data_IF_177536544308
#
_entry.id   IF_177536544308
#
_cell.length_a   1.000
_cell.length_b   1.000
_cell.length_c   1.000
_cell.angle_alpha   90.00
_cell.angle_beta   90.00
_cell.angle_gamma   90.00
#
_symmetry.space_group_name_H-M   'P 1'
#
loop_
_entity.id
_entity.type
_entity.pdbx_description
1 polymer ?
#
# COMPACT_ATOMS: atom_id res chain seq x y z
N UNK A 1 -14.65 17.51 -9.56
CA UNK A 1 -13.83 16.15 -9.94
C UNK A 1 -13.46 15.83 -7.90
N UNK A 2 -14.27 14.98 -7.28
CA UNK A 2 -13.51 14.50 -5.98
C UNK A 2 -12.10 13.50 -6.10
N UNK A 3 -10.93 14.44 -6.18
CA UNK A 3 -10.00 13.77 -5.82
C UNK A 3 -10.28 12.99 -4.92
N UNK A 4 -9.56 11.26 -5.16
CA UNK A 4 -9.56 10.34 -4.12
C UNK A 4 -8.53 10.81 -3.64
N UNK A 5 -8.31 10.63 -2.13
CA UNK A 5 -7.03 10.71 -1.53
C UNK A 5 -6.47 9.61 -0.88
N UNK A 6 -4.58 9.88 -1.44
CA UNK A 6 -3.71 8.79 -1.46
C UNK A 6 -3.71 8.84 -0.23
N UNK A 7 -4.61 8.83 1.01
CA UNK A 7 -4.17 8.78 1.73
C UNK A 7 -5.59 7.61 2.44
N UNK A 8 -5.27 6.20 3.18
CA UNK A 8 -7.04 5.43 3.71
C UNK A 8 -7.65 6.51 4.58
N UNK A 9 -8.46 6.74 5.24
CA UNK A 9 -9.12 7.67 5.63
C UNK A 9 -9.45 7.04 6.94
N UNK A 10 -9.89 5.65 6.91
CA UNK A 10 -10.32 4.49 7.75
C UNK A 10 -8.66 4.64 8.44
N UNK A 11 -8.03 3.77 7.46
CA UNK A 11 -6.51 3.39 8.59
C UNK A 11 -6.12 4.59 8.98
N UNK A 12 -5.61 5.36 8.78
CA UNK A 12 -5.47 7.08 9.45
C UNK A 12 -6.23 7.28 10.72
N UNK A 13 -7.51 7.21 10.75
CA UNK A 13 -8.54 7.49 11.80
C UNK A 13 -7.60 6.33 13.06
N UNK A 14 -7.91 4.98 12.57
CA UNK A 14 -7.52 4.00 13.49
C UNK A 14 -5.82 4.17 13.91
N UNK A 15 -4.75 4.42 13.18
CA UNK A 15 -3.72 5.03 14.15
C UNK A 15 -3.89 6.21 14.72
N UNK A 16 -4.15 7.35 14.16
CA UNK A 16 -4.41 8.31 14.65
C UNK A 16 -5.45 7.98 16.24
N UNK A 17 -6.02 7.22 16.10
CA UNK A 17 -6.77 6.61 17.40
C UNK A 17 -6.06 5.96 18.68
N UNK A 18 -4.81 5.33 17.94
CA UNK A 18 -4.05 4.48 18.99
C UNK A 18 -2.73 5.27 18.90
N UNK A 19 -1.97 6.45 18.17
CA UNK A 19 -1.27 7.01 18.69
C UNK A 19 -1.71 8.39 19.55
N UNK A 20 -2.51 8.42 19.49
CA UNK A 20 -3.22 9.66 20.80
C UNK A 20 -3.78 9.04 22.22
N UNK A 21 -4.01 7.53 22.29
CA UNK A 21 -4.41 6.98 23.57
C UNK A 21 -3.49 7.48 25.12
N UNK A 22 -4.25 7.98 25.23
CA UNK A 22 -3.79 8.10 27.02
C UNK A 22 -3.14 6.92 27.73
N UNK A 23 -3.93 5.59 27.53
CA UNK A 23 -3.42 4.64 27.65
C UNK A 23 -3.10 3.81 26.76
N UNK A 24 -2.50 2.09 27.20
CA UNK A 24 -1.99 1.12 26.25
C UNK A 24 -3.24 0.76 26.10
N UNK A 25 -3.88 1.01 24.58
CA UNK A 25 -4.86 -0.02 24.15
C UNK A 25 -4.11 -1.13 22.93
N UNK A 26 -4.71 -2.32 23.43
CA UNK A 26 -4.72 -3.24 22.76
C UNK A 26 -5.87 -2.98 21.69
N UNK A 27 -5.85 -3.29 20.36
CA UNK A 27 -6.67 -3.31 19.17
C UNK A 27 -6.00 -4.60 18.29
N UNK A 28 -7.22 -5.22 17.91
CA UNK A 28 -6.96 -6.57 16.71
C UNK A 28 -8.09 -5.36 15.73
N UNK A 29 -8.13 -4.78 14.58
CA UNK A 29 -9.17 -4.34 13.54
C UNK A 29 -8.80 -5.13 12.34
N UNK A 30 -9.84 -5.80 11.67
CA UNK A 30 -9.62 -5.61 10.25
C UNK A 30 -10.38 -4.89 9.11
N UNK A 31 -9.93 -4.42 8.47
CA UNK A 31 -10.75 -3.20 7.94
C UNK A 31 -10.34 -3.46 6.17
N UNK A 32 -10.97 -3.62 5.25
CA UNK A 32 -11.73 -3.85 4.17
C UNK A 32 -11.83 -2.05 3.01
N UNK A 33 -11.02 -1.94 2.34
CA UNK A 33 -11.46 -0.85 1.31
C UNK A 33 -11.51 -0.92 -0.07
N UNK A 34 -11.35 0.19 -0.61
CA UNK A 34 -11.49 -0.20 -1.90
C UNK A 34 -10.81 -0.40 -2.76
N UNK A 35 -10.67 -1.06 -4.03
CA UNK A 35 -9.05 -2.33 -4.46
C UNK A 35 -9.12 -3.14 -4.13
N UNK A 36 -9.94 -4.08 -2.86
CA UNK A 36 -9.79 -5.22 -2.71
C UNK A 36 -8.61 -5.47 -1.73
N UNK A 37 -8.36 -3.84 -1.50
CA UNK A 37 -7.25 -4.22 -0.03
C UNK A 37 -7.96 -4.73 1.49
N UNK A 38 -7.19 -5.80 1.86
CA UNK A 38 -7.51 -5.74 3.68
C UNK A 38 -6.14 -5.28 4.49
N UNK A 39 -6.35 -4.43 5.46
CA UNK A 39 -5.66 -4.22 5.89
C UNK A 39 -5.72 -4.73 8.00
N UNK A 40 -4.96 -5.51 8.27
CA UNK A 40 -5.09 -6.13 9.61
C UNK A 40 -4.11 -5.34 10.92
N UNK A 41 -4.81 -4.91 11.50
CA UNK A 41 -4.61 -3.73 12.67
C UNK A 41 -4.13 -4.44 14.07
N UNK A 42 -2.66 -4.59 14.58
CA UNK A 42 -2.59 -5.27 16.02
C UNK A 42 -1.96 -4.58 16.60
N UNK A 43 -1.93 -3.78 18.16
CA UNK A 43 -1.31 -3.64 19.24
C UNK A 43 -1.40 -4.39 20.41
N UNK A 44 -0.31 -4.59 21.28
CA UNK A 44 -0.82 -5.23 22.50
C UNK A 44 -0.62 -4.66 23.56
N UNK A 45 -1.54 -4.54 24.83
CA UNK A 45 -1.02 -4.48 25.98
C UNK A 45 -0.12 -3.69 25.95
N UNK A 46 0.57 -5.30 26.54
CA UNK A 46 1.82 -5.26 27.11
C UNK A 46 2.65 -4.10 26.48
N UNK A 47 2.95 -3.52 24.99
CA UNK A 47 3.85 -2.92 24.84
C UNK A 47 2.94 -1.69 23.51
N UNK A 48 2.27 -0.83 24.14
CA UNK A 48 1.25 0.03 23.29
C UNK A 48 1.59 0.81 22.25
N UNK A 49 2.86 1.31 22.32
CA UNK A 49 3.71 1.85 21.41
C UNK A 49 4.78 1.02 19.96
N UNK A 50 4.27 -0.15 20.20
CA UNK A 50 4.44 -0.91 18.81
C UNK A 50 3.18 -1.28 18.42
N UNK A 51 3.25 -1.31 16.88
CA UNK A 51 1.54 -1.76 16.38
C UNK A 51 2.31 -2.56 15.27
N UNK A 52 1.20 -3.38 14.71
CA UNK A 52 1.36 -4.28 12.63
C UNK A 52 0.24 -3.83 12.62
N UNK A 53 0.35 -3.67 10.86
CA UNK A 53 -0.07 -3.19 10.25
C UNK A 53 0.24 -4.17 9.33
N UNK A 54 -0.43 -5.57 8.80
CA UNK A 54 -0.56 -6.60 7.74
C UNK A 54 -1.29 -6.14 6.79
N UNK A 55 -1.01 -6.65 5.67
CA UNK A 55 -1.73 -5.82 4.15
C UNK A 55 -1.51 -6.89 3.13
N UNK A 56 -2.80 -7.05 2.24
CA UNK A 56 -3.12 -7.87 1.33
C UNK A 56 -4.00 -7.31 0.43
N UNK A 57 -3.14 -7.05 -1.19
CA UNK A 57 -3.34 -6.55 -2.15
C UNK A 57 -3.59 -7.62 -3.10
N UNK A 58 -4.62 -7.51 -4.23
CA UNK A 58 -4.43 -8.31 -5.45
C UNK A 58 -3.13 -7.47 -6.50
N UNK A 59 -2.71 -8.18 -6.78
CA UNK A 59 -1.67 -7.55 -8.32
C UNK A 59 -2.89 -6.66 -9.28
N UNK A 60 -2.27 -5.19 -9.58
CA UNK A 60 -3.35 -4.98 -10.55
C UNK A 60 -3.08 -5.97 -11.95
N UNK A 61 -2.33 -6.79 -12.78
CA UNK A 61 -2.33 -7.07 -13.74
C UNK A 61 -1.96 -8.82 -13.51
N UNK A 62 -2.99 -9.63 -13.46
CA UNK A 62 -2.66 -11.07 -13.08
C UNK A 62 -1.49 -11.50 -14.34
N UNK A 63 -0.20 -12.46 -13.86
CA UNK A 63 0.58 -12.75 -14.97
C UNK A 63 1.47 -12.10 -15.25
N UNK A 64 1.87 -10.46 -15.10
CA UNK A 64 2.46 -9.96 -15.04
C UNK A 64 3.07 -9.75 -13.73
N UNK A 65 1.86 -9.37 -13.42
CA UNK A 65 2.42 -9.21 -11.08
C UNK A 65 2.86 -10.61 -11.08
N UNK A 66 3.62 -10.58 -10.06
CA UNK A 66 4.05 -11.69 -9.22
C UNK A 66 2.70 -11.68 -7.53
N UNK A 67 2.15 -12.91 -7.47
CA UNK A 67 0.96 -12.89 -6.51
C UNK A 67 1.67 -12.34 -5.06
N UNK A 68 3.28 -12.30 -4.85
CA UNK A 68 3.65 -11.45 -3.47
C UNK A 68 4.17 -10.08 -4.58
N UNK A 69 4.05 -9.08 -3.35
CA UNK A 69 4.79 -8.10 -3.59
C UNK A 69 6.33 -7.76 -4.34
N UNK A 70 6.44 -7.45 -5.65
CA UNK A 70 7.80 -7.26 -5.87
C UNK A 70 8.93 -6.53 -5.68
N UNK A 71 9.81 -7.02 -5.19
CA UNK A 71 10.94 -6.42 -4.62
C UNK A 71 11.24 -4.29 -4.95
N UNK A 72 11.32 -4.14 -6.40
CA UNK A 72 10.84 -2.52 -6.26
C UNK A 72 9.38 -2.21 -5.72
N UNK A 73 8.23 -2.85 -5.22
CA UNK A 73 7.56 -2.42 -4.48
C UNK A 73 7.71 -2.38 -2.69
N UNK A 74 8.28 -3.36 -2.79
CA UNK A 74 9.05 -3.33 -1.42
C UNK A 74 9.92 -2.29 -0.97
N UNK A 75 10.82 -2.10 -1.63
CA UNK A 75 11.93 -0.97 -1.49
C UNK A 75 11.26 0.40 -1.43
N UNK A 76 10.06 0.55 -2.17
CA UNK A 76 9.14 2.18 -2.01
C UNK A 76 8.40 1.97 -0.84
N UNK A 77 7.95 1.32 -0.08
CA UNK A 77 6.93 0.74 1.24
C UNK A 77 8.62 0.86 2.12
N UNK A 78 9.72 0.25 2.06
CA UNK A 78 10.62 1.14 3.21
C UNK A 78 11.03 2.36 3.42
N UNK A 79 10.88 2.82 1.86
CA UNK A 79 10.53 4.47 2.03
C UNK A 79 9.75 5.47 2.80
N UNK A 80 8.56 4.66 3.16
CA UNK A 80 7.59 5.29 3.47
C UNK A 80 7.90 5.40 5.42
N UNK A 81 8.68 6.70 5.54
CA UNK A 81 8.83 7.05 7.43
C UNK A 81 9.67 6.07 7.99
N UNK A 82 11.10 5.95 7.30
CA UNK A 82 11.83 4.69 7.56
C UNK A 82 12.07 4.90 8.84
N UNK A 83 12.26 5.90 9.65
CA UNK A 83 12.32 5.58 11.51
C UNK A 83 11.34 5.16 12.21
N UNK A 84 10.47 5.26 11.64
CA UNK A 84 8.72 4.29 11.97
C UNK A 84 8.68 3.42 11.83
N UNK A 85 8.59 3.31 10.29
CA UNK A 85 8.41 1.91 9.75
C UNK A 85 9.25 0.92 9.38
N UNK A 86 9.18 -0.16 9.68
CA UNK A 86 9.81 -1.89 9.55
C UNK A 86 9.41 -2.64 9.43
N UNK A 87 9.81 -3.37 7.85
CA UNK A 87 9.31 -4.48 7.35
C UNK A 87 9.44 -6.00 8.28
N UNK A 88 8.20 -6.29 9.08
CA UNK A 88 8.42 -7.82 9.37
C UNK A 88 8.70 -8.84 8.44
N UNK A 89 9.90 -9.81 8.73
CA UNK A 89 10.04 -10.58 7.82
C UNK A 89 9.70 -12.10 8.28
N UNK A 90 9.22 -12.94 8.02
CA UNK A 90 8.05 -13.24 7.31
C UNK A 90 6.62 -12.18 7.57
N UNK A 91 5.87 -11.74 6.28
CA UNK A 91 4.96 -11.18 6.78
C UNK A 91 3.77 -12.68 8.03
N UNK A 92 3.25 -11.84 8.63
CA UNK A 92 2.04 -12.44 9.83
C UNK A 92 1.06 -13.02 8.86
N UNK A 93 0.58 -13.82 9.54
CA UNK A 93 -1.17 -14.67 9.56
C UNK A 93 -1.58 -14.60 8.18
N UNK A 94 -0.73 -14.76 7.31
CA UNK A 94 -1.41 -15.31 5.84
C UNK A 94 -1.18 -13.72 4.69
N UNK A 95 -0.90 -12.90 5.68
CA UNK A 95 -0.91 -11.39 4.86
C UNK A 95 0.50 -11.03 4.04
N UNK A 96 0.28 -10.36 2.68
CA UNK A 96 1.24 -10.13 1.95
C UNK A 96 2.58 -9.54 2.20
N UNK A 97 2.21 -8.61 3.24
CA UNK A 97 2.91 -7.79 3.97
C UNK A 97 2.72 -7.09 4.99
N UNK A 98 3.62 -7.32 6.42
CA UNK A 98 3.33 -6.78 8.00
C UNK A 98 4.52 -5.69 7.78
N UNK A 99 3.63 -4.61 8.55
CA UNK A 99 4.93 -3.26 8.37
C UNK A 99 4.65 -3.65 10.32
N UNK A 100 6.24 -3.03 10.96
CA UNK A 100 6.22 -2.78 11.98
C UNK A 100 5.88 -1.60 12.18
N UNK A 101 5.16 -0.66 13.27
CA UNK A 101 5.52 0.66 13.95
C UNK A 101 5.81 0.76 14.65
N UNK A 102 6.97 1.40 14.63
CA UNK A 102 7.40 2.34 16.28
C UNK A 102 6.90 3.63 16.23
N UNK A 103 5.65 3.90 16.99
CA UNK A 103 4.99 4.94 17.40
C UNK A 103 5.61 5.95 18.07
N UNK A 104 6.57 5.36 19.01
CA UNK A 104 7.59 5.83 19.88
C UNK A 104 8.33 7.11 19.03
N UNK A 105 8.76 6.69 17.86
CA UNK A 105 9.27 7.55 17.04
C UNK A 105 8.94 8.23 15.98
N UNK A 106 7.71 8.73 16.61
CA UNK A 106 6.47 9.83 15.67
C UNK A 106 6.59 10.42 16.77
N UNK A 107 7.08 12.03 15.97
CA UNK A 107 7.28 13.25 16.79
C UNK A 107 5.28 13.70 16.99
N UNK A 108 6.16 14.31 18.68
CA UNK A 108 4.94 14.64 19.74
C UNK A 108 4.19 16.29 19.22
N UNK A 109 5.01 16.40 18.47
CA UNK A 109 4.37 17.91 17.82
C UNK A 109 3.16 17.82 16.64
N UNK A 110 2.59 18.77 15.98
CA UNK A 110 2.14 18.61 14.53
C UNK A 110 2.19 17.95 13.57
N UNK A 111 3.84 17.46 13.93
CA UNK A 111 4.09 16.62 12.38
C UNK A 111 3.72 15.09 12.58
N UNK A 112 2.81 14.64 13.87
CA UNK A 112 2.52 13.25 13.70
C UNK A 112 1.06 13.05 12.47
N UNK A 113 0.72 14.43 12.71
CA UNK A 113 -0.70 14.16 11.72
C UNK A 113 -0.39 13.79 9.82
N UNK A 114 1.05 14.04 9.49
CA UNK A 114 2.23 14.20 8.39
C UNK A 114 2.33 12.56 8.64
N UNK A 115 3.10 12.28 9.43
CA UNK A 115 3.49 10.59 9.49
C UNK A 115 2.25 9.81 9.24
N UNK A 116 1.50 10.00 10.07
CA UNK A 116 0.49 8.99 10.07
C UNK A 116 -0.57 8.80 8.47
N UNK A 117 -0.67 9.64 8.29
CA UNK A 117 -0.89 10.34 6.52
C UNK A 117 0.14 9.52 5.85
N UNK A 118 1.03 9.13 5.93
CA UNK A 118 2.06 8.97 5.09
C UNK A 118 2.69 7.15 5.08
N UNK A 119 1.91 6.93 6.33
CA UNK A 119 1.89 5.86 6.49
C UNK A 119 0.90 5.44 6.06
N UNK A 120 -0.59 5.86 6.44
CA UNK A 120 -1.79 5.81 5.70
C UNK A 120 -1.86 5.50 4.04
N UNK A 121 -1.28 6.10 3.43
CA UNK A 121 -0.89 5.80 1.94
C UNK A 121 0.03 4.85 1.58
N UNK A 122 0.18 4.29 2.15
CA UNK A 122 0.82 2.30 1.74
C UNK A 122 0.61 2.17 0.58
N UNK A 123 -1.30 1.90 0.59
CA UNK A 123 -1.70 1.32 -0.39
C UNK A 123 -1.64 2.07 -1.85
N UNK A 124 -1.23 3.26 -1.95
CA UNK A 124 -1.41 4.29 -2.57
C UNK A 124 0.37 3.95 -3.48
N UNK A 125 1.31 3.50 -2.37
CA UNK A 125 2.69 3.66 -3.34
C UNK A 125 2.74 2.19 -3.73
N UNK A 126 2.12 1.16 -2.89
CA UNK A 126 1.93 0.23 -3.66
C UNK A 126 0.98 -0.05 -4.68
N UNK A 127 -0.12 0.37 -5.31
CA UNK A 127 -0.56 0.77 -5.97
C UNK A 127 0.37 1.66 -7.38
N UNK A 128 0.71 2.41 -6.91
CA UNK A 128 1.85 3.40 -8.14
C UNK A 128 2.89 2.66 -8.61
N UNK A 129 3.47 1.71 -7.61
CA UNK A 129 4.73 0.51 -7.57
C UNK A 129 4.28 -0.19 -9.14
N UNK A 130 2.95 -1.02 -8.61
CA UNK A 130 2.73 -1.94 -9.45
C UNK A 130 2.80 -1.12 -10.96
N UNK A 131 1.71 -0.35 -10.90
CA UNK A 131 1.63 0.45 -11.74
C UNK A 131 2.93 0.54 -13.00
N UNK A 132 3.45 1.29 -11.96
CA UNK A 132 5.29 1.78 -12.85
C UNK A 132 5.97 0.31 -13.16
N UNK A 133 5.97 -0.58 -12.60
CA UNK A 133 6.10 -1.36 -13.00
C UNK A 133 5.64 -2.04 -14.30
N UNK A 134 4.82 -1.98 -14.69
CA UNK A 134 3.55 -2.49 -16.00
C UNK A 134 3.88 -1.53 -16.78
N UNK A 135 3.92 0.05 -16.56
CA UNK A 135 4.47 0.98 -17.34
C UNK A 135 5.77 0.73 -18.29
N UNK A 136 6.70 0.09 -17.27
CA UNK A 136 8.14 -0.23 -17.65
C UNK A 136 7.92 -1.09 -18.59
N UNK A 137 7.49 -2.21 -18.67
CA UNK A 137 7.36 -3.52 -19.46
C UNK A 137 6.53 -3.40 -20.38
N UNK A 138 5.48 -1.96 -20.41
CA UNK A 138 4.88 -1.74 -21.35
C UNK A 138 5.45 -1.26 -22.72
N UNK A 139 6.73 -1.06 -23.22
CA UNK A 139 7.56 -0.62 -23.66
C UNK A 139 8.75 -2.03 -24.37
N UNK A 140 8.54 -3.42 -23.77
CA UNK A 140 9.97 -4.39 -24.27
C UNK A 140 9.27 -5.13 -25.19
N UNK A 141 7.73 -5.18 -25.36
CA UNK A 141 7.09 -5.95 -26.44
C UNK A 141 7.99 -5.25 -27.65
N UNK A 142 8.96 -5.90 -28.56
CA UNK A 142 9.10 -5.16 -30.09
C UNK A 142 7.77 -5.38 -30.73
N UNK A 143 6.52 -5.47 -30.66
CA UNK A 143 5.58 -5.83 -31.52
C UNK A 143 5.73 -4.85 -32.40
N UNK A 144 5.35 -5.05 -33.65
CA UNK A 144 5.63 -4.63 -35.16
C UNK A 144 4.24 -3.12 -34.62
N UNK A 145 4.35 -1.92 -35.53
CA UNK A 145 3.57 -0.85 -35.59
C UNK A 145 2.08 -1.17 -35.64
N UNK A 146 1.09 -1.08 -34.64
CA UNK A 146 -0.13 -0.94 -34.77
C UNK A 146 -0.60 -2.40 -33.94
N UNK A 147 0.38 -3.20 -33.39
CA UNK A 147 -0.63 -4.26 -32.66
C UNK A 147 0.09 -4.77 -31.46
N UNK A 148 0.11 -3.38 -30.47
CA UNK A 148 0.20 -3.30 -28.98
C UNK A 148 -0.52 -3.89 -28.74
N UNK A 149 -0.57 -5.24 -27.50
CA UNK A 149 -1.68 -5.54 -26.76
C UNK A 149 -2.31 -5.15 -25.79
N UNK A 150 -3.37 -4.68 -25.67
CA UNK A 150 -4.21 -3.96 -23.77
C UNK A 150 -3.43 -4.60 -23.35
N UNK A 151 -3.17 -3.91 -21.94
CA UNK A 151 -2.63 -4.57 -20.62
C UNK A 151 -4.15 -4.17 -20.02
N UNK A 152 -4.89 -5.21 -19.12
CA UNK A 152 -5.60 -5.21 -18.30
C UNK A 152 -5.24 -4.84 -17.25
N UNK A 153 -5.56 -3.96 -16.67
CA UNK A 153 -5.82 -3.76 -14.81
C UNK A 153 -6.82 -4.02 -14.31
N UNK A 154 -6.80 -4.51 -13.23
CA UNK A 154 -7.66 -5.08 -12.31
C UNK A 154 -7.73 -4.53 -10.72
N UNK A 155 -7.72 -3.50 -10.63
CA UNK A 155 -8.74 -2.53 -9.45
C UNK A 155 -9.08 -3.33 -8.42
N UNK A 156 -10.76 -3.49 -9.13
CA UNK A 156 -11.41 -4.29 -8.56
C UNK A 156 -12.10 -5.32 -9.66
N UNK A 157 -12.74 -6.21 -9.18
CA UNK A 157 -12.58 -7.48 -10.10
C UNK A 157 -13.50 -7.38 -11.00
N UNK A 158 -14.85 -6.08 -10.91
CA UNK A 158 -15.82 -5.98 -11.87
C UNK A 158 -15.46 -4.62 -12.40
N UNK A 159 -14.50 -4.56 -11.98
CA UNK A 159 -14.36 -3.02 -13.04
C UNK A 159 -12.57 -2.84 -13.37
N UNK A 160 -12.61 -3.68 -14.40
CA UNK A 160 -11.17 -3.78 -15.47
C UNK A 160 -10.85 -2.70 -16.21
N UNK A 161 -9.76 -1.71 -16.28
CA UNK A 161 -9.40 -1.12 -17.23
C UNK A 161 -8.00 -1.59 -17.92
N UNK A 162 -7.90 -0.61 -19.18
CA UNK A 162 -6.96 -1.58 -20.34
C UNK A 162 -5.99 -0.20 -20.49
N UNK A 163 -4.61 -0.31 -20.27
CA UNK A 163 -3.50 0.13 -20.37
C UNK A 163 -3.20 -0.03 -22.29
N UNK A 164 -2.97 0.82 -23.07
CA UNK A 164 -2.36 0.41 -24.59
C UNK A 164 -1.37 1.89 -24.81
N UNK A 165 -0.60 1.27 -25.17
CA UNK A 165 0.24 2.44 -25.87
C UNK A 165 0.26 2.54 -26.99
N UNK A 166 0.41 4.03 -27.09
CA UNK A 166 -0.05 5.29 -28.54
C UNK A 166 1.35 5.63 -28.72
N UNK A 167 1.81 5.01 -30.19
CA UNK A 167 2.47 6.19 -31.01
C UNK A 167 1.87 7.83 -31.06
N UNK A 168 2.85 8.72 -30.89
CA UNK A 168 2.22 10.07 -31.59
C UNK A 168 3.29 10.02 -32.54
N UNK A 169 2.82 10.44 -33.58
CA UNK A 169 3.39 10.61 -34.93
C UNK A 169 3.60 12.46 -34.83
N UNK A 170 5.09 12.43 -33.91
CA UNK A 170 5.13 14.42 -34.36
C UNK A 170 6.17 14.26 -35.32
#
# INVERSE_FOLDING_TARGET
>A
MACMDRVSPALKQILLKLYLADKSIEIDHHLYEFGSIEYHIQSQASNPLLAYLSISIPPLCHGILPNNLSPYTIEMVKGICPNVVEIEEPARDGFQLTLKLNLYQIPRNKDYVKVIGDISSVQSVILSSQLKEILWNVNSDDASPGMYKPIKLVYHPREPFFVIRQVILT
#
